data_IF_728604235923
#
_entry.id   IF_728604235923
#
_cell.length_a   1.000
_cell.length_b   1.000
_cell.length_c   1.000
_cell.angle_alpha   90.00
_cell.angle_beta   90.00
_cell.angle_gamma   90.00
#
_symmetry.space_group_name_H-M   'P 1'
#
loop_
_entity.id
_entity.type
_entity.pdbx_description
1 polymer ?
#
# COMPACT_ATOMS: atom_id res chain seq x y z
N UNK A 1 -11.56 10.21 28.16
CA UNK A 1 -11.29 10.99 26.85
C UNK A 1 -12.04 10.17 25.93
N UNK A 2 -13.12 10.95 24.72
CA UNK A 2 -13.32 10.37 23.57
C UNK A 2 -12.73 10.53 22.74
N UNK A 3 -11.70 9.64 22.04
CA UNK A 3 -11.17 10.21 20.79
C UNK A 3 -11.57 9.32 19.69
N UNK A 4 -11.27 9.68 19.01
CA UNK A 4 -11.59 9.17 17.25
C UNK A 4 -10.95 8.56 16.72
N UNK A 5 -10.80 7.05 16.18
CA UNK A 5 -9.46 6.38 15.71
C UNK A 5 -9.88 5.62 14.14
N UNK A 6 -9.05 5.86 13.78
CA UNK A 6 -8.60 5.18 12.13
C UNK A 6 -7.39 4.10 12.59
N UNK A 7 -7.24 3.05 12.36
CA UNK A 7 -6.67 1.79 11.93
C UNK A 7 -6.22 1.58 10.95
N UNK A 8 -6.85 2.03 9.79
CA UNK A 8 -6.35 1.35 8.59
C UNK A 8 -5.91 2.53 7.92
N UNK A 9 -4.44 2.75 7.61
CA UNK A 9 -4.33 4.03 7.03
C UNK A 9 -3.34 3.67 6.10
N UNK A 10 -2.67 3.93 5.24
CA UNK A 10 -1.67 3.90 3.86
C UNK A 10 -1.02 5.13 3.66
N UNK A 11 0.28 4.97 4.04
CA UNK A 11 1.13 6.44 3.28
C UNK A 11 1.72 6.17 2.06
N UNK A 12 2.32 6.70 1.51
CA UNK A 12 3.30 6.42 0.12
C UNK A 12 4.33 5.64 0.42
N UNK A 13 4.60 4.94 1.43
CA UNK A 13 5.34 3.47 1.81
C UNK A 13 4.52 2.15 1.36
N UNK A 14 4.05 2.46 0.62
CA UNK A 14 2.54 1.45 0.57
C UNK A 14 2.43 1.70 -1.25
N UNK A 15 1.10 2.25 -0.93
CA UNK A 15 -0.16 2.13 -2.50
C UNK A 15 -0.73 3.89 -1.91
N UNK A 16 -0.11 3.98 -0.30
CA UNK A 16 -1.14 5.29 0.39
C UNK A 16 -0.54 6.73 -1.04
N UNK A 17 -1.67 7.51 -0.82
CA UNK A 17 -1.25 8.93 -1.50
C UNK A 17 -0.51 9.77 -1.21
N UNK A 18 -0.40 9.92 0.62
CA UNK A 18 0.29 10.64 0.83
C UNK A 18 1.81 10.14 1.58
N UNK A 19 2.55 11.31 1.98
CA UNK A 19 3.57 11.11 2.67
C UNK A 19 2.67 10.70 4.11
N UNK A 20 4.15 10.19 5.09
CA UNK A 20 3.51 10.30 6.49
C UNK A 20 3.21 11.66 6.97
N UNK A 21 3.98 12.82 7.03
CA UNK A 21 3.57 14.11 7.77
C UNK A 21 2.41 14.56 7.40
N UNK A 22 2.04 14.41 6.05
CA UNK A 22 0.79 14.68 5.92
C UNK A 22 -0.20 14.03 5.87
N UNK A 23 -0.42 13.07 6.13
CA UNK A 23 -1.11 12.01 6.21
C UNK A 23 -1.46 11.97 8.13
N UNK A 24 -0.38 12.38 8.46
CA UNK A 24 -0.59 12.89 9.86
C UNK A 24 -1.23 14.55 9.92
N UNK A 25 -1.20 15.38 9.49
CA UNK A 25 -1.88 16.46 9.41
C UNK A 25 -3.09 16.93 8.70
N UNK A 26 -3.29 15.94 8.33
CA UNK A 26 -5.07 15.45 7.59
C UNK A 26 -5.76 14.29 8.57
N UNK A 27 -5.10 13.82 9.76
CA UNK A 27 -5.42 12.89 10.66
C UNK A 27 -6.50 14.25 11.94
N UNK A 28 -5.18 14.71 12.07
CA UNK A 28 -5.65 16.08 12.70
C UNK A 28 -6.10 16.75 12.66
N UNK A 29 -6.71 17.36 11.12
CA UNK A 29 -7.25 18.31 10.51
C UNK A 29 -9.18 17.42 10.70
N UNK A 30 -9.00 16.16 10.59
CA UNK A 30 -10.08 15.35 10.78
C UNK A 30 -10.57 15.03 12.50
N UNK A 31 -10.04 15.78 13.52
CA UNK A 31 -9.76 15.47 14.79
C UNK A 31 -9.80 13.97 14.91
N UNK A 32 -9.00 13.24 14.57
CA UNK A 32 -8.31 11.76 14.92
C UNK A 32 -7.51 12.31 16.22
N UNK A 33 -7.38 10.92 17.29
CA UNK A 33 -6.43 11.00 18.30
C UNK A 33 -5.68 10.03 18.44
N UNK A 34 -6.19 8.66 17.68
CA UNK A 34 -5.23 7.74 17.72
C UNK A 34 -5.26 7.45 16.24
N UNK A 35 -4.33 6.78 15.22
CA UNK A 35 -4.29 5.93 13.92
C UNK A 35 -3.73 4.91 14.27
N UNK A 36 -3.34 4.01 12.78
CA UNK A 36 -2.28 3.05 12.75
C UNK A 36 -1.84 3.28 11.16
N UNK A 37 -0.81 3.43 11.14
CA UNK A 37 -0.12 3.25 9.97
C UNK A 37 -0.38 1.61 9.51
N UNK A 38 -0.55 1.16 8.74
CA UNK A 38 -1.08 -0.25 8.26
C UNK A 38 -0.37 -0.57 6.65
N UNK A 39 1.07 0.02 6.35
CA UNK A 39 1.23 -0.10 4.72
C UNK A 39 1.55 -1.53 4.35
N UNK A 40 0.76 -1.82 3.02
CA UNK A 40 1.17 -3.13 2.46
C UNK A 40 2.59 -3.94 2.82
N UNK A 41 2.62 -5.15 3.67
CA UNK A 41 3.49 -5.61 3.70
C UNK A 41 5.19 -4.92 4.07
N UNK A 42 5.18 -3.42 4.86
CA UNK A 42 6.12 -2.75 5.12
C UNK A 42 5.60 -1.62 6.24
N UNK A 43 6.65 -1.48 7.16
CA UNK A 43 6.69 -0.70 8.39
C UNK A 43 7.62 0.50 8.31
N UNK A 44 8.12 0.71 7.26
CA UNK A 44 9.17 1.72 7.71
C UNK A 44 8.78 3.07 7.84
N UNK A 45 7.33 3.27 7.51
CA UNK A 45 6.65 4.55 8.04
C UNK A 45 5.99 4.75 9.71
N UNK A 46 6.90 3.98 10.24
CA UNK A 46 5.82 3.60 11.81
C UNK A 46 6.87 4.39 12.26
N UNK A 47 8.39 4.25 12.69
CA UNK A 47 9.37 5.27 13.67
C UNK A 47 9.10 7.01 13.32
N UNK A 48 8.68 6.78 11.98
CA UNK A 48 8.67 8.81 11.45
C UNK A 48 7.27 9.02 11.96
N UNK A 49 6.16 8.04 11.57
CA UNK A 49 5.08 8.00 12.15
C UNK A 49 4.75 8.85 13.71
N UNK A 50 5.48 7.90 14.67
CA UNK A 50 5.39 8.01 15.72
C UNK A 50 5.99 9.50 16.10
N UNK A 51 7.04 9.70 15.53
CA UNK A 51 7.55 10.70 15.71
C UNK A 51 6.95 12.15 15.35
N UNK A 52 6.14 12.14 13.96
CA UNK A 52 5.12 13.08 13.43
C UNK A 52 3.88 12.98 14.30
N UNK A 53 3.61 12.12 15.41
CA UNK A 53 2.01 12.38 15.46
C UNK A 53 2.14 12.79 16.66
N UNK A 54 3.88 13.03 18.05
CA UNK A 54 3.91 14.09 18.63
C UNK A 54 3.52 15.02 18.56
N UNK A 55 3.71 15.61 17.22
CA UNK A 55 4.05 16.56 17.21
C UNK A 55 2.42 17.51 16.58
N UNK A 56 1.69 16.53 16.31
CA UNK A 56 0.45 17.01 16.07
C UNK A 56 -1.05 16.43 17.22
N UNK A 57 -0.01 15.73 18.64
CA UNK A 57 -0.77 15.57 19.43
C UNK A 57 -2.23 13.82 19.35
N UNK A 58 -1.48 13.17 17.74
CA UNK A 58 -1.91 11.71 17.92
C UNK A 58 -0.95 10.56 18.78
N UNK A 59 -1.64 9.79 18.94
CA UNK A 59 -1.14 8.45 19.52
C UNK A 59 -1.14 7.45 18.44
N UNK A 60 0.22 7.08 17.70
CA UNK A 60 0.04 6.28 16.49
C UNK A 60 0.48 4.98 17.26
N UNK A 61 -0.34 3.63 17.07
CA UNK A 61 0.02 2.26 17.02
C UNK A 61 0.70 1.80 15.87
N UNK A 62 1.88 1.37 16.17
CA UNK A 62 2.64 0.47 15.13
C UNK A 62 1.53 -1.03 14.79
N UNK A 63 1.27 -0.84 13.07
CA UNK A 63 0.48 -1.36 12.59
C UNK A 63 1.20 -1.82 11.31
N UNK A 64 0.79 -3.00 10.53
CA UNK A 64 1.04 -3.08 9.00
C UNK A 64 0.16 -4.33 8.35
N UNK A 65 -0.61 -4.04 6.92
CA UNK A 65 -1.35 -4.95 6.14
C UNK A 65 -0.63 -5.93 6.01
N UNK A 66 -0.53 -7.38 6.03
CA UNK A 66 -0.04 -8.48 5.67
C UNK A 66 -0.92 -8.95 4.77
N UNK A 67 -0.43 -9.17 3.20
CA UNK A 67 -0.72 -9.61 2.29
C UNK A 67 -0.71 -11.20 2.55
N UNK A 68 -1.92 -11.91 2.29
CA UNK A 68 -2.44 -13.65 2.44
C UNK A 68 -3.04 -14.18 1.48
N UNK A 69 -2.85 -15.29 1.48
CA UNK A 69 -3.85 -16.23 0.53
C UNK A 69 -4.42 -17.38 1.25
N UNK A 70 -5.70 -17.62 1.49
CA UNK A 70 -6.64 -18.38 1.54
C UNK A 70 -6.80 -19.06 0.67
N UNK A 71 -6.62 -20.64 0.07
CA UNK A 71 -6.44 -21.61 -1.64
C UNK A 71 -6.70 -20.32 -2.91
N UNK A 72 -7.46 -20.05 -2.92
CA UNK A 72 -7.14 -19.07 -4.74
C UNK A 72 -7.55 -17.28 -3.65
N UNK A 73 -8.04 -17.51 -2.96
CA UNK A 73 -8.50 -16.04 -2.48
C UNK A 73 -7.49 -14.87 -2.35
N UNK A 74 -6.97 -13.85 -2.59
CA UNK A 74 -6.46 -12.76 -1.73
C UNK A 74 -6.78 -12.24 -0.85
N UNK A 75 -6.54 -12.59 0.66
CA UNK A 75 -6.87 -12.08 2.00
C UNK A 75 -5.63 -11.17 2.21
N UNK A 76 -6.01 -9.73 3.26
CA UNK A 76 -5.56 -9.15 4.44
C UNK A 76 -5.37 -9.16 5.68
N UNK A 77 -4.32 -9.10 6.46
CA UNK A 77 -3.93 -9.34 7.59
C UNK A 77 -3.66 -7.77 8.45
N UNK A 78 -4.49 -7.41 9.18
CA UNK A 78 -3.90 -6.22 9.61
C UNK A 78 -3.59 -6.81 11.19
N UNK A 79 -2.34 -6.57 11.28
CA UNK A 79 -1.41 -6.74 12.57
C UNK A 79 -1.36 -5.33 12.99
N UNK A 80 -1.54 -5.06 14.60
CA UNK A 80 -0.98 -4.20 15.60
C UNK A 80 -0.62 -4.66 16.53
N UNK A 81 0.07 -3.28 17.51
CA UNK A 81 0.74 -3.91 18.81
C UNK A 81 1.82 -4.73 18.96
N UNK A 82 2.70 -5.27 17.73
CA UNK A 82 4.02 -5.80 17.55
C UNK A 82 5.11 -4.75 17.68
N UNK A 83 6.01 -5.67 17.81
CA UNK A 83 7.40 -5.02 17.72
C UNK A 83 7.85 -5.15 16.42
N UNK A 84 7.63 -3.47 15.95
CA UNK A 84 7.75 -3.13 14.28
C UNK A 84 9.45 -3.54 13.65
N UNK A 85 10.35 -3.52 14.94
CA UNK A 85 11.65 -4.11 14.91
C UNK A 85 12.28 -5.36 14.61
N UNK A 86 11.46 -6.40 15.05
CA UNK A 86 11.72 -7.57 14.81
C UNK A 86 12.42 -8.39 13.29
N UNK A 87 13.69 -8.50 13.47
CA UNK A 87 14.11 -8.91 12.40
C UNK A 87 13.42 -9.98 11.86
N UNK A 88 13.13 -11.31 12.20
CA UNK A 88 12.20 -12.18 11.41
C UNK A 88 10.99 -11.55 11.05
N UNK A 89 10.25 -10.66 11.40
CA UNK A 89 9.56 -10.04 10.67
C UNK A 89 9.34 -9.01 9.77
N UNK A 90 10.72 -8.07 9.74
CA UNK A 90 11.39 -7.68 8.70
C UNK A 90 11.64 -8.34 7.75
N UNK A 91 12.20 -9.30 7.65
CA UNK A 91 12.84 -10.89 6.75
C UNK A 91 11.27 -11.09 5.97
N UNK A 92 9.99 -11.59 6.54
CA UNK A 92 8.86 -12.06 6.14
C UNK A 92 8.39 -10.76 5.34
N UNK A 93 8.49 -9.38 5.51
CA UNK A 93 7.85 -8.10 5.09
C UNK A 93 8.55 -8.11 3.87
N UNK A 94 9.89 -8.09 3.76
CA UNK A 94 10.93 -7.97 2.63
C UNK A 94 10.51 -9.25 1.45
N UNK A 95 10.10 -10.42 2.07
CA UNK A 95 9.61 -11.33 1.11
C UNK A 95 8.35 -11.48 0.12
N UNK A 96 7.99 -10.74 1.01
CA UNK A 96 6.02 -10.59 0.41
C UNK A 96 6.34 -9.48 -0.21
N UNK A 97 7.16 -8.19 -0.18
CA UNK A 97 7.47 -7.17 -0.77
C UNK A 97 7.96 -7.41 -2.38
N UNK A 98 8.68 -8.33 -2.07
CA UNK A 98 9.24 -9.63 -3.84
C UNK A 98 8.32 -9.88 -4.36
N UNK A 99 6.97 -11.18 -3.82
CA UNK A 99 6.80 -11.67 -4.66
C UNK A 99 5.47 -10.62 -4.93
N UNK A 100 5.19 -9.52 -4.45
CA UNK A 100 4.60 -8.56 -5.05
C UNK A 100 4.92 -7.89 -6.73
N UNK A 101 6.40 -7.75 -5.84
CA UNK A 101 7.03 -7.62 -7.69
C UNK A 101 7.21 -8.42 -8.55
N UNK A 102 7.04 -9.74 -8.46
CA UNK A 102 6.94 -11.00 -9.13
C UNK A 102 5.83 -10.88 -9.41
N UNK A 103 4.55 -10.86 -9.24
CA UNK A 103 2.93 -10.82 -9.48
C UNK A 103 2.59 -9.54 -9.87
N UNK A 104 3.52 -8.13 -9.97
CA UNK A 104 3.32 -6.98 -10.78
C UNK A 104 3.58 -8.11 -12.36
N UNK A 105 5.11 -8.33 -12.55
CA UNK A 105 5.76 -8.78 -13.69
C UNK A 105 4.22 -9.60 -14.22
N UNK A 106 3.96 -10.40 -13.21
CA UNK A 106 2.80 -11.59 -14.04
C UNK A 106 1.57 -11.03 -14.30
N UNK A 107 1.31 -10.19 -14.10
CA UNK A 107 0.28 -8.49 -14.66
C UNK A 107 0.42 -8.33 -15.74
N UNK A 108 1.66 -7.20 -15.52
CA UNK A 108 2.08 -7.18 -16.72
C UNK A 108 2.23 -7.51 -18.22
N UNK A 109 2.93 -8.72 -18.15
CA UNK A 109 3.42 -9.81 -18.91
C UNK A 109 2.11 -10.31 -19.82
N UNK A 110 0.78 -10.60 -18.89
CA UNK A 110 -0.68 -11.06 -19.37
C UNK A 110 -1.05 -9.75 -19.99
N UNK A 111 -1.28 -8.13 -19.42
CA UNK A 111 -1.51 -7.28 -20.73
C UNK A 111 -0.77 -7.14 -21.56
N UNK A 112 0.04 -7.64 -21.68
CA UNK A 112 1.18 -6.84 -22.97
C UNK A 112 0.82 -8.28 -23.85
N UNK A 113 0.42 -9.35 -23.57
CA UNK A 113 -0.71 -10.28 -24.79
C UNK A 113 -1.59 -10.30 -24.96
N UNK A 114 -2.38 -9.24 -24.45
CA UNK A 114 -3.67 -8.66 -24.50
C UNK A 114 -3.44 -7.33 -25.29
N UNK A 115 -2.15 -6.75 -25.80
CA UNK A 115 -1.92 -5.73 -26.37
C UNK A 115 -2.29 -4.60 -25.96
N UNK A 116 -1.77 -4.58 -24.65
CA UNK A 116 -1.95 -3.51 -23.93
C UNK A 116 -0.53 -3.04 -22.89
N UNK A 117 0.26 -2.51 -23.74
CA UNK A 117 2.07 -2.51 -24.25
C UNK A 117 2.05 -1.41 -22.55
N UNK A 118 2.16 -2.06 -21.53
CA UNK A 118 2.48 -1.56 -20.15
C UNK A 118 3.84 -2.13 -19.94
N UNK A 119 4.75 -1.34 -19.21
CA UNK A 119 6.14 -1.39 -18.67
C UNK A 119 6.08 -1.71 -17.20
N UNK A 120 7.20 -2.74 -17.02
CA UNK A 120 7.08 -3.01 -15.37
C UNK A 120 7.52 -1.68 -14.81
N UNK A 121 8.80 -1.08 -15.71
CA UNK A 121 9.53 -0.09 -14.92
C UNK A 121 8.50 1.78 -14.59
N UNK A 122 7.72 1.15 -15.75
CA UNK A 122 6.62 2.54 -15.20
C UNK A 122 5.62 2.21 -14.19
N UNK A 123 5.61 0.75 -13.57
CA UNK A 123 4.68 0.64 -12.57
C UNK A 123 5.60 0.76 -11.40
N UNK A 124 6.76 0.28 -11.52
CA UNK A 124 7.63 0.03 -10.46
C UNK A 124 8.18 1.72 -10.37
N UNK A 125 8.06 2.72 -10.78
CA UNK A 125 8.44 4.07 -10.66
C UNK A 125 7.13 4.90 -9.93
N UNK A 126 5.68 4.19 -10.11
CA UNK A 126 4.71 4.98 -9.39
C UNK A 126 4.76 4.29 -8.02
N UNK A 127 5.18 2.80 -7.89
CA UNK A 127 5.58 2.57 -6.38
C UNK A 127 6.69 3.36 -5.54
N UNK A 128 7.48 3.54 -6.58
CA UNK A 128 8.72 4.19 -5.96
C UNK A 128 9.59 3.19 -4.60
N UNK A 129 9.25 3.73 -3.48
CA UNK A 129 10.08 3.15 -1.86
C UNK A 129 8.80 1.95 -1.61
N UNK A 130 8.02 2.10 -1.99
CA UNK A 130 6.56 1.42 -1.77
C UNK A 130 6.78 0.00 -2.04
N UNK A 131 5.29 -0.80 -1.54
CA UNK A 131 4.87 -2.47 -1.82
C UNK A 131 4.39 -1.99 -3.05
N UNK A 132 4.52 -2.52 -3.99
CA UNK A 132 4.11 -2.52 -5.20
C UNK A 132 2.67 -3.41 -5.45
N UNK A 133 1.73 -2.82 -6.27
CA UNK A 133 0.28 -3.07 -5.91
C UNK A 133 -0.79 -2.78 -7.27
N UNK A 134 -2.01 -3.38 -6.75
CA UNK A 134 -2.57 -3.41 -8.09
C UNK A 134 -3.00 -1.42 -8.50
N UNK A 135 -2.91 -0.60 -7.49
CA UNK A 135 -2.83 0.86 -7.53
C UNK A 135 -2.18 1.36 -8.54
N UNK A 136 -1.09 0.79 -8.12
CA UNK A 136 -0.08 1.28 -8.77
C UNK A 136 0.22 0.93 -10.64
N UNK A 137 -0.21 -0.57 -11.45
CA UNK A 137 -0.67 -0.76 -11.73
C UNK A 137 -2.11 0.10 -12.85
N UNK A 138 -2.42 0.16 -12.06
CA UNK A 138 -3.88 1.59 -12.67
C UNK A 138 -3.13 2.80 -12.96
N UNK A 139 -2.99 3.26 -12.03
CA UNK A 139 -2.12 4.58 -12.33
C UNK A 139 -1.02 5.29 -13.67
N UNK A 140 -0.31 3.89 -13.39
CA UNK A 140 0.60 3.30 -14.79
C UNK A 140 -0.45 3.62 -16.01
N UNK A 141 -1.02 2.11 -15.84
CA UNK A 141 -2.29 2.00 -17.07
C UNK A 141 -3.38 3.92 -17.40
N UNK A 142 -3.25 4.51 -16.48
CA UNK A 142 -4.08 5.62 -16.99
C UNK A 142 -2.89 6.96 -17.28
N UNK A 143 -1.84 7.14 -16.59
CA UNK A 143 -0.76 8.01 -16.75
C UNK A 143 -0.42 7.82 -18.47
N UNK A 144 0.29 6.60 -19.05
CA UNK A 144 0.65 5.83 -20.05
C UNK A 144 -0.88 6.25 -21.28
N UNK A 145 -2.01 6.61 -21.17
CA UNK A 145 -2.96 6.75 -21.80
C UNK A 145 -3.61 5.60 -22.39
N UNK A 146 -3.17 4.35 -21.53
CA UNK A 146 -3.97 2.77 -22.19
C UNK A 146 -4.96 2.94 -21.39
N UNK A 147 -5.29 3.25 -20.75
CA UNK A 147 -6.98 3.35 -20.03
C UNK A 147 -7.42 4.72 -20.04
N UNK A 148 -8.21 5.06 -19.72
CA UNK A 148 -9.34 6.74 -19.98
C UNK A 148 -9.27 7.14 -18.43
N UNK A 149 -8.83 5.94 -17.05
CA UNK A 149 -9.19 6.69 -15.52
C UNK A 149 -8.71 5.24 -15.09
N UNK A 150 -8.18 5.67 -13.81
CA UNK A 150 -7.39 4.76 -12.84
C UNK A 150 -8.66 3.56 -12.67
N UNK A 151 -10.27 4.14 -12.59
CA UNK A 151 -11.26 3.29 -12.32
C UNK A 151 -11.14 1.94 -13.30
N UNK A 152 -11.31 2.55 -14.96
CA UNK A 152 -11.23 1.73 -15.77
C UNK A 152 -10.07 0.54 -16.20
N UNK A 153 -9.07 1.29 -15.60
CA UNK A 153 -8.14 -0.03 -15.76
C UNK A 153 -8.80 -1.15 -14.63
N UNK A 154 -8.97 -0.92 -13.11
CA UNK A 154 -9.69 -2.04 -12.50
C UNK A 154 -10.70 -2.78 -13.59
N UNK A 155 -11.57 -2.03 -13.61
CA UNK A 155 -12.99 -2.68 -14.75
C UNK A 155 -12.20 -3.47 -15.66
N UNK A 156 -11.19 -3.24 -16.18
CA UNK A 156 -11.09 -4.33 -17.49
C UNK A 156 -10.67 -4.84 -17.61
N UNK A 157 -8.80 -4.78 -16.38
CA UNK A 157 -8.07 -5.90 -16.70
C UNK A 157 -7.68 -6.08 -15.50
N UNK A 158 -7.09 -5.44 -14.16
CA UNK A 158 -6.71 -5.85 -13.01
C UNK A 158 -7.75 -6.31 -11.92
N UNK A 159 -8.76 -6.16 -12.28
CA UNK A 159 -9.95 -6.09 -10.90
C UNK A 159 -9.77 -7.73 -10.89
N UNK A 160 -11.18 -8.32 -9.85
CA UNK A 160 -11.44 -9.59 -9.50
C UNK A 160 -11.46 -10.32 -10.92
N UNK A 161 -11.37 -11.35 -11.02
CA UNK A 161 -11.67 -12.17 -12.35
C UNK A 161 -11.82 -11.32 -13.41
N UNK A 162 -10.78 -10.60 -13.55
CA UNK A 162 -10.67 -9.94 -14.54
C UNK A 162 -8.84 -10.03 -15.15
N UNK A 163 -8.83 -10.33 -16.73
CA UNK A 163 -7.46 -10.98 -16.93
C UNK A 163 -6.04 -11.18 -16.35
#
# INVERSE_FOLDING_TARGET
>A
MEGRADLHMHTAHSDGAFSTDELLRKANEAGLSIISITDHDNVAAVDEAIEAGKQYGIEVIPGVELSAGVGEQEVHILAYFFDHKNQDLLDHLMFFRMERVKRAERIVGKLNNLNVPLSLDAVLERAGMGSVGRPHIATALYEEGLTGSYHEAFYKYIGNGKP
#
